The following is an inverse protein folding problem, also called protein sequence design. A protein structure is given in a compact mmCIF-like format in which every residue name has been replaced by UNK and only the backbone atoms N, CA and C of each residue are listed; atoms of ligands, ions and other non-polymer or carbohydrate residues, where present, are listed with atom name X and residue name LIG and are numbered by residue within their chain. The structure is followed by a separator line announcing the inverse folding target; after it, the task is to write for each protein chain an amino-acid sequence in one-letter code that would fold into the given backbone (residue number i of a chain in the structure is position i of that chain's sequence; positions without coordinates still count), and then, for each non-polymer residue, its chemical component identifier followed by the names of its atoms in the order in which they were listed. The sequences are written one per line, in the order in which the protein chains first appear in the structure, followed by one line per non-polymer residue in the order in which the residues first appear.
data_IF_373560011490
#
_entry.id   IF_373560011490
#
_cell.length_a   1.000
_cell.length_b   1.000
_cell.length_c   1.000
_cell.angle_alpha   90.00
_cell.angle_beta   90.00
_cell.angle_gamma   90.00
#
_symmetry.space_group_name_H-M   'P 1'
#
loop_
_entity.id
_entity.type
_entity.pdbx_description
1 polymer ?
#
# COMPACT_ATOMS: atom_id res chain seq x y z
N UNK A 1 -27.18 -51.79 39.94
CA UNK A 1 -26.35 -52.03 39.09
C UNK A 1 -25.96 -51.32 37.78
N UNK A 2 -25.07 -50.94 37.62
CA UNK A 2 -24.39 -49.83 36.36
C UNK A 2 -24.71 -50.84 35.08
N UNK A 3 -25.19 -49.92 33.63
CA UNK A 3 -24.59 -50.06 32.36
C UNK A 3 -24.90 -48.93 31.60
N UNK A 4 -23.96 -47.63 31.52
CA UNK A 4 -23.41 -47.20 31.05
C UNK A 4 -23.39 -47.59 28.89
N UNK A 5 -23.53 -46.16 27.97
CA UNK A 5 -22.78 -46.21 27.36
C UNK A 5 -23.75 -46.17 25.46
N UNK A 6 -24.19 -45.44 24.76
CA UNK A 6 -23.47 -44.91 23.47
C UNK A 6 -25.03 -44.03 22.88
N UNK A 7 -25.06 -42.72 22.36
CA UNK A 7 -24.27 -41.95 21.38
C UNK A 7 -24.35 -42.21 19.85
N UNK A 8 -25.70 -41.49 19.51
CA UNK A 8 -25.60 -41.60 17.95
C UNK A 8 -26.95 -40.76 17.38
N UNK A 9 -26.56 -39.07 17.33
CA UNK A 9 -26.42 -38.64 15.86
C UNK A 9 -27.24 -38.00 14.82
N UNK A 10 -27.99 -37.16 15.27
CA UNK A 10 -28.32 -36.10 13.63
C UNK A 10 -30.25 -36.64 13.31
N UNK A 11 -30.75 -35.35 13.07
CA UNK A 11 -30.60 -34.31 12.17
C UNK A 11 -31.59 -33.51 12.33
N UNK A 12 -31.70 -32.33 12.59
CA UNK A 12 -33.00 -31.10 12.33
C UNK A 12 -32.16 -30.55 10.82
N UNK A 13 -32.44 -31.18 9.91
CA UNK A 13 -32.62 -30.19 8.64
C UNK A 13 -33.34 -29.51 8.19
N UNK A 14 -33.62 -27.86 8.79
CA UNK A 14 -34.01 -26.91 8.15
C UNK A 14 -33.19 -26.27 7.44
N UNK A 15 -33.12 -26.22 6.11
CA UNK A 15 -32.71 -25.80 4.76
C UNK A 15 -33.42 -24.78 4.67
N UNK A 16 -33.24 -23.39 5.21
CA UNK A 16 -33.61 -21.95 5.33
C UNK A 16 -32.91 -21.35 3.40
N UNK A 17 -34.01 -20.89 2.75
CA UNK A 17 -33.46 -20.69 1.65
C UNK A 17 -32.82 -19.09 2.20
N UNK A 18 -31.56 -19.32 1.57
CA UNK A 18 -30.50 -18.03 1.98
C UNK A 18 -31.04 -17.49 0.52
N UNK A 19 -31.65 -16.04 0.56
CA UNK A 19 -31.28 -15.76 -0.69
C UNK A 19 -30.39 -15.17 -1.37
N UNK A 20 -29.98 -15.58 -2.77
CA UNK A 20 -29.04 -14.36 -3.50
C UNK A 20 -29.04 -13.17 -3.27
N UNK A 21 -28.54 -12.45 -2.11
CA UNK A 21 -28.10 -11.47 -2.44
C UNK A 21 -26.88 -10.71 -2.86
N UNK A 22 -27.32 -10.48 -4.02
CA UNK A 22 -25.51 -10.09 -4.67
C UNK A 22 -25.22 -9.05 -4.01
N UNK A 23 -23.85 -9.83 -3.05
CA UNK A 23 -22.83 -8.79 -2.14
C UNK A 23 -22.30 -8.36 -3.55
N UNK A 24 -22.12 -6.96 -3.77
CA UNK A 24 -20.64 -6.55 -4.39
C UNK A 24 -19.63 -6.59 -3.44
N UNK A 25 -18.67 -7.60 -4.63
CA UNK A 25 -17.70 -7.87 -4.24
C UNK A 25 -16.68 -7.36 -3.34
N UNK A 26 -16.31 -6.74 -2.13
CA UNK A 26 -15.36 -5.98 -1.68
C UNK A 26 -14.09 -5.92 -2.46
N UNK A 27 -14.33 -4.74 -3.33
CA UNK A 27 -12.56 -4.84 -3.95
C UNK A 27 -11.07 -4.91 -3.04
N UNK A 28 -11.03 -6.01 -3.18
CA UNK A 28 -10.33 -6.51 -1.87
C UNK A 28 -9.02 -6.10 -2.55
N UNK A 29 -8.00 -4.78 -1.80
CA UNK A 29 -6.94 -4.68 -1.92
C UNK A 29 -6.31 -5.42 -1.50
N UNK A 30 -4.91 -5.53 -2.43
CA UNK A 30 -3.84 -6.33 -2.26
C UNK A 30 -3.54 -6.40 -0.34
N UNK A 31 -3.74 -7.38 0.24
CA UNK A 31 -3.13 -7.28 1.99
C UNK A 31 -1.89 -7.02 2.25
N UNK A 32 -1.41 -6.78 1.18
CA UNK A 32 0.53 -6.92 1.33
C UNK A 32 1.26 -5.52 1.35
N UNK A 33 0.44 -4.12 0.92
CA UNK A 33 0.74 -3.24 1.61
C UNK A 33 0.00 -2.22 2.54
N UNK A 34 -1.29 -3.14 2.82
CA UNK A 34 -1.68 -1.98 4.18
C UNK A 34 -0.91 -2.52 5.39
N UNK A 35 -0.01 -2.81 5.17
CA UNK A 35 0.89 -3.36 6.58
C UNK A 35 1.70 -2.28 6.48
N UNK A 36 2.00 -1.76 5.95
CA UNK A 36 3.12 -0.73 5.43
C UNK A 36 2.39 0.72 5.56
N UNK A 37 1.21 0.98 5.52
CA UNK A 37 0.41 1.92 5.80
C UNK A 37 0.29 2.11 7.04
N UNK A 38 -0.02 1.07 7.62
CA UNK A 38 -0.44 0.83 9.09
C UNK A 38 0.72 1.72 9.74
N UNK A 39 1.91 0.90 9.27
CA UNK A 39 2.77 0.94 10.33
C UNK A 39 3.66 2.87 10.39
N UNK A 40 3.16 3.10 9.22
CA UNK A 40 4.08 4.49 8.84
C UNK A 40 3.04 5.51 8.92
N UNK A 41 1.87 5.36 8.12
CA UNK A 41 0.22 6.09 7.98
C UNK A 41 -0.58 5.94 8.55
N UNK A 42 -0.30 5.22 9.76
CA UNK A 42 -1.68 5.04 11.20
C UNK A 42 -2.22 5.53 11.34
N UNK A 43 -3.58 6.48 10.81
CA UNK A 43 -4.51 7.04 11.30
C UNK A 43 -4.85 8.36 10.37
N UNK A 44 -3.79 8.00 8.97
CA UNK A 44 -4.64 9.03 8.40
C UNK A 44 -5.68 8.20 7.05
N UNK A 45 -6.52 9.22 6.53
CA UNK A 45 -7.31 8.43 5.51
C UNK A 45 -7.15 8.72 3.95
N UNK A 46 -6.77 7.17 3.74
CA UNK A 46 -6.19 7.56 1.99
C UNK A 46 -7.01 7.08 0.98
N UNK A 47 -6.55 7.31 -0.14
CA UNK A 47 -7.02 6.47 -0.99
C UNK A 47 -6.17 5.67 -1.53
N UNK A 48 -6.80 4.37 -2.01
CA UNK A 48 -5.66 3.37 -2.82
C UNK A 48 -5.96 3.05 -4.13
N UNK A 49 -4.79 2.88 -4.95
CA UNK A 49 -4.74 2.38 -6.54
C UNK A 49 -3.62 1.46 -6.68
N UNK A 50 -4.17 0.18 -7.00
CA UNK A 50 -3.70 -1.24 -7.18
C UNK A 50 -3.32 -0.41 -8.88
N UNK A 51 -1.70 -0.21 -9.26
CA UNK A 51 -1.75 0.20 -10.06
C UNK A 51 -0.59 -0.47 -10.71
N UNK A 52 -0.51 -1.87 -10.28
CA UNK A 52 0.16 -2.93 -11.63
C UNK A 52 0.35 -2.88 -12.75
N UNK A 53 1.20 -2.64 -13.36
CA UNK A 53 1.85 -2.60 -14.89
C UNK A 53 0.81 -3.46 -15.68
N UNK A 54 -0.39 -3.45 -16.31
CA UNK A 54 -1.18 -3.96 -16.69
C UNK A 54 -1.69 -5.47 -16.91
N UNK A 55 -2.68 -5.57 -15.60
CA UNK A 55 -3.16 -7.04 -15.56
C UNK A 55 -2.28 -8.15 -15.18
N UNK A 56 -0.58 -7.56 -14.90
CA UNK A 56 0.03 -8.85 -14.85
C UNK A 56 -0.36 -9.40 -13.13
N UNK A 57 -0.99 -10.32 -13.41
CA UNK A 57 -1.52 -11.28 -12.20
C UNK A 57 -0.65 -12.26 -11.48
N UNK A 58 0.90 -11.92 -12.50
CA UNK A 58 2.12 -12.48 -12.00
C UNK A 58 2.87 -11.62 -10.79
N UNK A 59 2.50 -12.68 -9.87
CA UNK A 59 3.71 -12.73 -8.55
C UNK A 59 4.89 -11.68 -8.56
N UNK A 60 5.06 -11.73 -9.56
CA UNK A 60 6.70 -11.32 -9.78
C UNK A 60 7.15 -9.47 -9.42
N UNK A 61 6.31 -8.70 -9.53
CA UNK A 61 6.62 -7.24 -9.28
C UNK A 61 4.92 -5.94 -8.71
N UNK A 62 5.17 -5.45 -7.71
CA UNK A 62 3.48 -5.43 -7.42
C UNK A 62 3.80 -3.63 -6.93
N UNK A 63 2.81 -2.94 -7.47
CA UNK A 63 2.96 -1.94 -7.61
C UNK A 63 1.31 -1.00 -6.47
N UNK A 64 1.65 0.05 -5.87
CA UNK A 64 0.62 0.98 -5.01
C UNK A 64 0.52 2.24 -5.53
N UNK A 65 -0.48 2.56 -5.10
CA UNK A 65 -0.04 4.16 -5.51
C UNK A 65 -1.37 4.35 -4.04
N UNK A 66 -1.20 5.09 -3.15
CA UNK A 66 -1.72 5.96 -1.75
C UNK A 66 -1.64 7.22 -2.05
N UNK A 67 -3.11 7.61 -1.86
CA UNK A 67 -3.22 9.17 -2.29
C UNK A 67 -3.87 10.01 -0.53
N UNK A 68 -2.95 10.84 -0.15
CA UNK A 68 -3.33 10.93 1.49
C UNK A 68 -3.66 13.34 0.66
N UNK A 69 -4.65 13.61 1.35
CA UNK A 69 -4.70 14.77 1.36
C UNK A 69 -3.98 15.54 2.04
N UNK A 70 -3.48 16.89 1.10
CA UNK A 70 -2.33 17.54 2.08
C UNK A 70 -2.60 18.07 3.46
N UNK A 71 -4.00 18.65 3.58
CA UNK A 71 -4.32 18.93 4.80
C UNK A 71 -4.79 17.93 5.97
N UNK A 72 -4.68 16.69 5.35
CA UNK A 72 -4.81 15.95 6.67
C UNK A 72 -3.05 15.46 7.12
N UNK A 73 -2.72 15.56 6.17
CA UNK A 73 -0.88 15.05 6.09
C UNK A 73 -0.14 16.45 6.31
N UNK A 74 0.57 17.13 7.06
CA UNK A 74 0.92 18.37 6.89
C UNK A 74 2.67 17.93 6.74
N UNK A 75 3.40 18.80 6.05
CA UNK A 75 4.78 18.47 5.87
C UNK A 75 5.91 18.24 6.88
N UNK A 76 5.70 19.15 8.31
CA UNK A 76 5.78 18.77 8.98
C UNK A 76 5.64 16.95 9.91
N UNK A 77 4.50 16.73 10.13
CA UNK A 77 4.38 15.41 10.03
C UNK A 77 4.93 14.18 9.06
N UNK A 78 4.94 14.32 7.72
CA UNK A 78 6.01 14.12 6.86
C UNK A 78 7.54 13.63 6.89
N UNK A 79 7.82 14.77 7.94
CA UNK A 79 9.44 14.05 7.88
C UNK A 79 9.57 13.69 9.46
N UNK A 80 8.32 13.26 10.34
CA UNK A 80 8.39 12.66 11.16
C UNK A 80 8.33 11.04 10.76
N UNK A 81 7.58 10.84 9.78
CA UNK A 81 7.22 9.72 8.91
C UNK A 81 8.73 9.25 8.08
N UNK A 82 9.40 10.02 7.64
CA UNK A 82 10.57 9.89 6.84
C UNK A 82 11.67 9.92 8.19
N UNK A 83 11.35 10.04 9.27
CA UNK A 83 12.53 9.62 10.36
C UNK A 83 12.03 7.98 10.17
N UNK A 84 11.49 7.83 11.10
CA UNK A 84 10.62 6.66 11.34
C UNK A 84 10.84 5.66 9.76
N UNK A 85 10.67 5.81 8.90
CA UNK A 85 11.26 4.98 8.42
C UNK A 85 12.99 4.73 7.84
N UNK A 86 13.69 5.54 7.73
CA UNK A 86 15.13 5.51 7.97
C UNK A 86 15.67 5.06 9.42
N UNK A 87 14.99 4.72 10.70
CA UNK A 87 15.08 4.39 11.46
C UNK A 87 14.73 2.46 11.60
N UNK A 88 13.47 2.26 10.41
CA UNK A 88 13.25 1.36 10.61
C UNK A 88 13.95 0.48 8.80
N UNK A 89 15.28 1.15 8.66
CA UNK A 89 16.04 0.17 7.63
C UNK A 89 15.68 0.94 6.29
N UNK A 90 14.97 1.89 5.74
CA UNK A 90 14.83 2.11 4.52
C UNK A 90 16.25 3.27 4.27
N UNK A 91 16.50 3.32 3.17
CA UNK A 91 17.72 4.41 2.55
C UNK A 91 17.35 5.60 1.71
N UNK A 92 17.03 6.10 1.69
CA UNK A 92 16.92 7.53 1.09
C UNK A 92 18.16 7.68 -0.35
N UNK A 93 17.33 6.92 -1.40
CA UNK A 93 18.15 6.98 -2.71
C UNK A 93 18.41 8.79 -3.16
N UNK A 94 17.35 9.20 -3.22
CA UNK A 94 17.17 10.41 -4.30
C UNK A 94 16.48 11.48 -3.45
N UNK A 95 16.69 12.85 -3.39
CA UNK A 95 15.62 13.82 -3.17
C UNK A 95 16.01 15.09 -3.32
N UNK A 96 15.08 15.91 -3.82
CA UNK A 96 15.22 16.78 -4.24
C UNK A 96 14.85 17.89 -2.73
N UNK A 97 14.85 18.00 -1.48
CA UNK A 97 14.05 18.38 -0.28
C UNK A 97 12.96 19.55 -0.57
N UNK A 98 12.32 19.59 -1.32
CA UNK A 98 11.38 20.18 -1.57
C UNK A 98 9.92 19.18 -1.85
N UNK A 99 9.87 18.12 -2.76
CA UNK A 99 8.69 17.56 -2.96
C UNK A 99 8.47 16.29 -3.38
N UNK A 100 10.10 15.88 -3.61
CA UNK A 100 10.14 14.11 -4.21
C UNK A 100 11.34 13.89 -2.73
N UNK A 101 11.17 12.46 -2.65
CA UNK A 101 11.92 11.33 -1.76
C UNK A 101 11.47 10.47 -1.65
N UNK A 102 12.79 9.51 -2.81
CA UNK A 102 13.09 8.47 -2.99
C UNK A 102 13.65 7.49 -1.83
N UNK A 103 13.31 6.40 -1.79
CA UNK A 103 13.74 5.47 -0.82
C UNK A 103 14.14 3.91 -1.11
N UNK A 104 14.87 3.37 -0.51
CA UNK A 104 15.14 1.68 -1.01
C UNK A 104 14.91 0.94 0.42
N UNK A 105 14.38 -0.49 0.47
CA UNK A 105 14.16 -1.20 1.77
C UNK A 105 15.11 -2.79 1.01
N UNK A 106 15.79 -2.68 2.11
CA UNK A 106 16.69 -3.57 1.19
C UNK A 106 17.29 -3.52 -0.55
N UNK A 107 17.24 -4.49 -1.29
CA UNK A 107 17.19 -4.79 -3.01
C UNK A 107 16.14 -4.53 -3.97
N UNK A 108 14.82 -4.98 -2.92
CA UNK A 108 13.91 -5.39 -3.92
C UNK A 108 12.36 -4.50 -3.16
N UNK A 109 12.70 -3.19 -2.75
CA UNK A 109 11.43 -2.68 -2.20
C UNK A 109 12.06 -1.25 -2.68
N UNK A 110 11.42 -0.41 -3.42
CA UNK A 110 11.21 1.02 -3.52
C UNK A 110 9.79 2.26 -3.23
N UNK A 111 9.90 3.25 -2.29
CA UNK A 111 9.27 3.67 -1.88
C UNK A 111 9.64 5.39 -2.60
N UNK A 112 8.55 5.59 -3.21
CA UNK A 112 8.73 7.15 -3.69
C UNK A 112 7.34 8.04 -2.90
N UNK A 113 7.74 9.11 -2.70
CA UNK A 113 7.03 9.69 -1.72
C UNK A 113 6.72 11.73 -2.79
N UNK A 114 5.65 12.00 -3.01
CA UNK A 114 5.69 12.95 -3.84
C UNK A 114 4.59 13.85 -3.08
N UNK A 115 5.29 15.35 -2.87
CA UNK A 115 4.23 16.66 -3.03
C UNK A 115 4.24 17.29 -3.69
N UNK A 116 3.39 17.69 -5.37
CA UNK A 116 3.21 18.21 -6.34
C UNK A 116 3.09 19.58 -5.77
N UNK A 117 3.96 20.53 -6.57
CA UNK A 117 4.34 21.51 -6.24
C UNK A 117 3.83 22.36 -7.82
N UNK A 118 3.41 21.42 -8.85
CA UNK A 118 2.99 21.76 -10.15
C UNK A 118 2.83 20.78 -11.34
N UNK A 119 1.70 20.61 -11.78
CA UNK A 119 1.53 19.71 -12.76
C UNK A 119 2.24 18.76 -13.63
N UNK A 120 3.74 19.38 -13.96
CA UNK A 120 4.79 18.60 -14.30
C UNK A 120 6.04 18.97 -13.58
N UNK A 121 6.80 17.69 -13.44
CA UNK A 121 7.62 18.08 -12.61
C UNK A 121 8.90 16.87 -13.10
N UNK A 122 10.21 17.07 -13.10
CA UNK A 122 11.28 16.35 -13.17
C UNK A 122 11.85 15.77 -11.54
N UNK A 123 12.47 14.89 -11.70
CA UNK A 123 13.35 13.63 -10.73
C UNK A 123 14.60 14.87 -10.46
N UNK A 124 15.24 14.56 -9.91
CA UNK A 124 16.82 14.79 -9.72
C UNK A 124 17.76 14.43 -10.35
N UNK A 125 17.31 13.06 -11.02
CA UNK A 125 17.62 12.20 -11.84
C UNK A 125 17.01 12.28 -13.34
N UNK A 126 16.06 13.41 -13.17
CA UNK A 126 15.88 14.23 -14.93
C UNK A 126 14.62 12.76 -15.51
N UNK A 127 14.04 12.21 -14.63
CA UNK A 127 12.77 11.59 -14.79
C UNK A 127 11.27 12.77 -14.93
N UNK A 128 10.44 12.72 -16.23
CA UNK A 128 9.39 13.26 -16.00
C UNK A 128 8.09 12.98 -14.87
N UNK A 129 7.96 13.78 -14.61
CA UNK A 129 6.34 13.47 -13.28
C UNK A 129 5.22 13.78 -13.74
N UNK A 130 4.42 13.47 -14.05
CA UNK A 130 2.49 14.35 -14.40
C UNK A 130 1.92 13.75 -13.09
N UNK A 131 1.11 15.07 -12.43
CA UNK A 131 0.31 14.53 -11.29
C UNK A 131 -0.56 14.70 -12.20
N UNK A 132 -2.15 14.08 -11.29
CA UNK A 132 -3.50 14.25 -11.94
C UNK A 132 -3.89 14.76 -11.23
N UNK A 133 -3.73 14.67 -10.16
CA UNK A 133 -4.37 15.72 -8.49
C UNK A 133 -3.24 16.45 -7.83
N UNK A 134 -3.42 17.64 -7.27
CA UNK A 134 -2.51 18.89 -6.77
C UNK A 134 -2.48 18.65 -5.23
N UNK A 135 -3.66 18.30 -4.72
CA UNK A 135 -3.59 18.22 -3.30
C UNK A 135 -3.58 17.61 -3.12
N UNK A 136 -2.81 16.27 -2.87
CA UNK A 136 -2.30 15.08 -2.49
C UNK A 136 -1.08 14.50 -2.55
N UNK A 137 -0.51 14.18 -1.28
CA UNK A 137 0.51 13.07 -1.21
C UNK A 137 0.35 11.98 -2.54
N UNK A 138 1.70 11.55 -2.68
CA UNK A 138 1.41 10.48 -3.68
C UNK A 138 2.36 9.59 -2.79
N UNK A 139 2.14 8.35 -2.95
CA UNK A 139 3.12 7.44 -1.97
C UNK A 139 2.70 6.05 -3.03
N UNK A 140 3.69 5.75 -3.37
CA UNK A 140 4.15 5.08 -4.51
C UNK A 140 4.89 3.96 -4.07
N UNK A 141 4.31 2.92 -3.47
CA UNK A 141 5.17 1.52 -2.87
C UNK A 141 5.52 0.24 -4.36
N UNK A 142 7.01 0.36 -4.50
CA UNK A 142 7.24 -0.70 -5.61
C UNK A 142 8.07 -2.34 -4.64
N UNK A 143 7.51 -3.26 -4.84
CA UNK A 143 8.13 -4.08 -4.84
C UNK A 143 8.20 -5.26 -5.94
N UNK A 144 9.77 -5.16 -6.26
CA UNK A 144 10.42 -6.47 -6.85
C UNK A 144 10.85 -7.79 -6.30
N UNK A 145 10.67 -8.86 -7.52
CA UNK A 145 11.14 -9.89 -7.50
C UNK A 145 12.69 -10.42 -7.28
N UNK A 146 13.35 -9.78 -7.99
CA UNK A 146 15.10 -9.50 -8.38
C UNK A 146 15.27 -7.94 -7.70
N UNK A 147 16.59 -7.69 -7.82
CA UNK A 147 17.33 -6.72 -7.37
C UNK A 147 16.63 -4.75 -8.40
N UNK A 148 16.17 -4.35 -7.57
CA UNK A 148 16.31 -2.78 -8.35
C UNK A 148 17.40 -2.18 -8.73
N UNK A 149 18.11 -2.29 -9.41
CA UNK A 149 19.33 -1.43 -9.77
C UNK A 149 19.76 0.30 -8.65
N UNK A 150 18.69 0.67 -8.93
CA UNK A 150 19.34 2.26 -7.86
C UNK A 150 19.17 1.33 -6.01
N UNK A 151 18.50 0.27 -6.52
CA UNK A 151 18.32 -0.25 -4.68
C UNK A 151 19.52 -1.38 -4.49
N UNK A 152 20.28 -1.57 -5.66
CA UNK A 152 21.80 -2.33 -5.31
C UNK A 152 22.97 -1.13 -4.20
#
# INVERSE_FOLDING_TARGET
MKKIIKSTVTSFLVFWLAACSNTDKPEIIPDRFKNFMNIYFHGYIYEYKDINARGNHNYGEQYALFEIKKNDLDQGEMKMIFNQLAQNGWRVIESNDKNFISFCYGNNFSLDILFPLKKYEVTPSGVPIKFNEMDNWNIFLYKSTTTIAACS
#
